data_IF_405855448286
#
_entry.id   IF_405855448286
#
_cell.length_a   1.000
_cell.length_b   1.000
_cell.length_c   1.000
_cell.angle_alpha   90.00
_cell.angle_beta   90.00
_cell.angle_gamma   90.00
#
_symmetry.space_group_name_H-M   'P 1'
#
loop_
_entity.id
_entity.type
_entity.pdbx_description
1 polymer ?
#
# COMPACT_ATOMS: atom_id res chain seq x y z
N UNK A 1 -46.40 5.83 12.88
CA UNK A 1 -45.47 6.70 11.98
C UNK A 1 -44.66 7.58 12.93
N UNK A 2 -44.46 7.75 14.17
CA UNK A 2 -43.07 7.97 14.65
C UNK A 2 -41.99 6.67 14.77
N UNK A 3 -42.23 5.84 15.23
CA UNK A 3 -41.19 4.89 14.91
C UNK A 3 -41.03 4.74 13.09
N UNK A 4 -41.26 4.58 12.55
CA UNK A 4 -40.70 4.67 10.45
C UNK A 4 -39.92 5.97 10.60
N UNK A 5 -40.45 7.08 11.20
CA UNK A 5 -39.17 7.89 11.02
C UNK A 5 -38.44 8.05 11.77
N UNK A 6 -37.99 7.62 12.99
CA UNK A 6 -37.00 7.14 13.35
C UNK A 6 -35.92 6.07 13.09
N UNK A 7 -36.58 5.03 12.60
CA UNK A 7 -35.78 4.26 11.56
C UNK A 7 -35.13 4.74 10.60
N UNK A 8 -36.06 5.48 9.90
CA UNK A 8 -35.81 6.29 8.59
C UNK A 8 -33.68 6.93 9.07
N UNK A 9 -34.27 7.69 10.04
CA UNK A 9 -33.27 8.47 10.51
C UNK A 9 -32.14 7.62 10.99
N UNK A 10 -31.77 6.47 11.62
CA UNK A 10 -30.91 5.62 11.86
C UNK A 10 -30.23 5.10 10.72
N UNK A 11 -31.11 4.40 9.58
CA UNK A 11 -31.04 4.15 8.51
C UNK A 11 -29.66 5.16 7.74
N UNK A 12 -30.32 6.30 7.96
CA UNK A 12 -29.34 7.42 7.38
C UNK A 12 -28.13 8.08 7.87
N UNK A 13 -28.55 7.92 9.43
CA UNK A 13 -27.33 7.92 9.83
C UNK A 13 -25.86 6.98 9.74
N UNK A 14 -26.23 5.71 9.66
CA UNK A 14 -25.39 4.72 9.53
C UNK A 14 -25.09 4.80 7.63
N UNK A 15 -26.10 5.20 7.12
CA UNK A 15 -25.21 5.31 5.51
C UNK A 15 -24.30 6.32 5.58
N UNK A 16 -24.54 7.83 6.38
CA UNK A 16 -23.75 8.46 6.31
C UNK A 16 -22.19 8.07 6.74
N UNK A 17 -22.56 7.32 7.81
CA UNK A 17 -21.15 6.99 8.71
C UNK A 17 -20.51 6.26 7.50
N UNK A 18 -21.14 5.00 6.74
CA UNK A 18 -20.31 4.42 6.23
C UNK A 18 -19.55 4.92 4.95
N UNK A 19 -20.18 5.90 4.27
CA UNK A 19 -19.91 7.14 3.29
C UNK A 19 -18.36 7.65 3.91
N UNK A 20 -18.45 7.96 4.64
CA UNK A 20 -17.76 8.68 5.78
C UNK A 20 -16.15 8.30 6.18
N UNK A 21 -16.72 6.94 6.64
CA UNK A 21 -15.24 6.35 6.58
C UNK A 21 -14.56 5.26 5.34
N UNK A 22 -15.57 5.39 4.06
CA UNK A 22 -14.78 5.26 3.04
C UNK A 22 -13.96 6.33 2.39
N UNK A 23 -14.45 7.66 2.45
CA UNK A 23 -13.83 8.89 2.02
C UNK A 23 -12.37 8.72 2.60
N UNK A 24 -12.25 9.14 3.93
CA UNK A 24 -11.35 8.67 4.75
C UNK A 24 -10.15 7.55 4.46
N UNK A 25 -10.51 6.72 4.31
CA UNK A 25 -9.62 5.41 3.89
C UNK A 25 -8.99 5.75 2.42
N UNK A 26 -9.95 6.14 1.51
CA UNK A 26 -9.34 6.46 0.16
C UNK A 26 -8.47 7.77 0.29
N UNK A 27 -8.49 8.87 1.10
CA UNK A 27 -7.31 9.60 1.75
C UNK A 27 -6.51 9.27 2.14
N UNK A 28 -6.30 8.33 3.15
CA UNK A 28 -5.56 7.88 3.63
C UNK A 28 -4.19 6.83 2.64
N UNK A 29 -5.38 6.00 1.53
CA UNK A 29 -4.81 5.21 0.69
C UNK A 29 -3.87 6.25 -0.06
N UNK A 30 -4.32 7.11 -0.63
CA UNK A 30 -3.69 8.49 -1.60
C UNK A 30 -2.50 9.18 -1.04
N UNK A 31 -2.85 9.27 -0.04
CA UNK A 31 -1.77 9.80 0.80
C UNK A 31 -0.63 8.62 0.86
N UNK A 32 -0.51 7.88 1.54
CA UNK A 32 0.14 6.69 1.53
C UNK A 32 0.99 6.34 0.11
N UNK A 33 0.44 6.11 -1.07
CA UNK A 33 0.97 6.07 -2.19
C UNK A 33 1.72 7.03 -2.39
N UNK A 34 1.24 8.29 -2.44
CA UNK A 34 2.17 9.52 -2.84
C UNK A 34 3.29 9.76 -1.91
N UNK A 35 3.02 8.97 -0.97
CA UNK A 35 4.47 8.74 -0.03
C UNK A 35 5.70 8.12 -0.32
N UNK A 36 4.75 6.78 -0.57
CA UNK A 36 5.78 5.66 -1.20
C UNK A 36 6.33 5.91 -2.76
N UNK A 37 5.18 6.70 -4.06
CA UNK A 37 5.51 7.32 -4.93
C UNK A 37 7.03 8.17 -4.89
N UNK A 38 6.82 9.41 -3.86
CA UNK A 38 7.68 10.10 -4.34
C UNK A 38 9.15 9.73 -3.41
N UNK A 39 9.09 8.73 -2.73
CA UNK A 39 10.50 8.54 -1.41
C UNK A 39 11.23 8.14 -2.87
N UNK A 40 12.66 8.27 -2.54
CA UNK A 40 13.93 7.68 -2.97
C UNK A 40 13.87 6.44 -2.20
N UNK A 41 14.01 4.89 -2.28
CA UNK A 41 14.35 3.71 -1.39
C UNK A 41 15.05 3.32 -1.71
N UNK A 42 16.41 3.23 -1.29
CA UNK A 42 17.63 2.37 -1.63
C UNK A 42 18.42 1.70 -0.36
N UNK A 43 18.36 0.65 0.17
CA UNK A 43 18.91 -0.05 1.08
C UNK A 43 18.35 -1.32 1.32
N UNK A 44 18.46 -2.42 2.56
CA UNK A 44 17.88 -3.35 2.90
C UNK A 44 16.48 -2.91 3.69
N UNK A 45 15.61 -4.30 3.42
CA UNK A 45 14.31 -4.19 4.48
C UNK A 45 14.56 -4.50 5.83
N UNK A 46 14.21 -3.49 6.64
CA UNK A 46 14.44 -3.80 8.07
C UNK A 46 12.91 -4.45 9.16
N UNK A 47 11.69 -4.03 8.10
CA UNK A 47 10.31 -4.32 8.54
C UNK A 47 9.29 -4.94 6.99
N UNK A 48 8.93 -5.60 7.44
CA UNK A 48 7.64 -6.33 5.78
C UNK A 48 6.61 -6.94 6.56
N UNK A 49 5.39 -6.22 5.87
CA UNK A 49 4.48 -6.43 6.74
C UNK A 49 3.32 -6.88 5.41
N UNK A 50 2.62 -7.72 5.08
CA UNK A 50 1.44 -7.60 3.87
C UNK A 50 -0.08 -7.47 4.59
N UNK A 51 -1.17 -6.65 4.72
CA UNK A 51 -2.11 -6.40 4.74
C UNK A 51 -3.28 -6.36 3.50
N UNK A 52 -4.21 -7.16 3.03
CA UNK A 52 -5.37 -7.02 2.18
C UNK A 52 -4.91 -5.98 0.90
N UNK A 53 -3.85 -6.94 0.18
CA UNK A 53 -3.24 -6.33 -1.16
C UNK A 53 -2.45 -5.45 -1.13
N UNK A 54 -2.27 -4.79 -0.14
CA UNK A 54 -0.78 -4.04 0.40
C UNK A 54 0.40 -4.44 0.98
N UNK A 55 1.52 -4.23 0.79
CA UNK A 55 3.17 -4.35 1.23
C UNK A 55 3.57 -2.98 1.83
N UNK A 56 3.47 -3.33 3.52
CA UNK A 56 4.62 -2.56 3.90
C UNK A 56 5.40 -2.69 4.20
N UNK A 57 6.93 -1.64 4.01
CA UNK A 57 8.21 -2.19 3.87
C UNK A 57 9.06 -0.56 5.05
N UNK A 58 9.99 -1.04 5.37
CA UNK A 58 10.86 0.07 6.12
C UNK A 58 12.21 -0.29 5.53
N UNK A 59 12.97 0.52 5.62
CA UNK A 59 14.53 0.94 5.22
C UNK A 59 15.01 1.13 6.55
N UNK A 60 16.32 0.21 6.42
CA UNK A 60 17.14 0.41 7.54
C UNK A 60 17.25 1.20 8.61
N UNK A 61 18.17 2.10 7.15
CA UNK A 61 18.14 3.46 7.58
C UNK A 61 17.54 4.53 7.49
N UNK A 62 15.85 4.41 7.35
CA UNK A 62 14.82 4.99 7.14
C UNK A 62 13.82 5.19 8.36
N UNK A 63 13.69 6.42 8.85
CA UNK A 63 12.60 6.36 10.04
C UNK A 63 10.88 5.76 9.66
N UNK A 64 10.78 6.03 8.09
CA UNK A 64 9.46 5.81 7.36
C UNK A 64 9.16 4.53 7.17
N UNK A 65 7.30 4.37 7.47
CA UNK A 65 7.05 2.88 6.78
C UNK A 65 6.33 3.56 5.58
N UNK A 66 6.32 2.74 4.62
CA UNK A 66 6.18 3.07 3.12
C UNK A 66 4.99 1.42 2.98
N UNK A 67 3.92 2.02 2.50
CA UNK A 67 2.84 1.13 1.91
C UNK A 67 3.21 1.46 0.11
N UNK A 68 2.86 0.40 -0.22
CA UNK A 68 2.48 0.06 -1.73
C UNK A 68 1.13 -1.30 -2.24
N UNK A 69 0.19 -1.26 -3.02
CA UNK A 69 -0.15 -2.73 -3.70
C UNK A 69 0.75 -2.60 -5.55
N UNK A 70 1.98 -3.78 -4.81
CA UNK A 70 2.42 -4.27 -6.48
C UNK A 70 1.33 -5.09 -6.84
N UNK A 71 1.54 -4.88 -8.18
CA UNK A 71 0.72 -5.16 -9.02
C UNK A 71 1.63 -6.76 -9.70
N UNK A 72 -0.16 -7.89 -9.40
CA UNK A 72 1.08 -9.05 -9.60
C UNK A 72 1.33 -9.66 -10.72
N UNK A 73 1.40 -8.70 -11.76
CA UNK A 73 1.92 -8.91 -13.03
C UNK A 73 3.87 -8.50 -13.05
N UNK A 74 4.31 -9.16 -11.50
CA UNK A 74 5.46 -8.91 -12.50
C UNK A 74 5.90 -10.39 -13.16
N UNK A 75 6.91 -10.48 -14.27
CA UNK A 75 7.44 -11.16 -14.97
C UNK A 75 7.70 -12.73 -14.40
N UNK A 76 7.45 -12.95 -13.42
CA UNK A 76 7.69 -14.32 -12.55
C UNK A 76 6.64 -14.39 -11.62
N UNK A 77 5.54 -14.03 -12.02
CA UNK A 77 4.10 -14.63 -11.30
C UNK A 77 3.93 -14.30 -10.04
N UNK A 78 5.06 -14.28 -9.27
CA UNK A 78 5.14 -14.07 -7.61
C UNK A 78 5.10 -12.99 -6.83
N UNK A 79 4.07 -12.82 -6.27
CA UNK A 79 4.08 -11.75 -5.64
C UNK A 79 4.71 -10.79 -4.81
N UNK A 80 5.25 -9.56 -4.67
CA UNK A 80 6.65 -8.89 -3.86
C UNK A 80 6.60 -9.53 -2.08
N UNK A 81 5.07 -9.57 -1.85
CA UNK A 81 5.48 -10.56 -0.29
C UNK A 81 6.17 -11.77 -0.26
N UNK A 82 5.68 -12.60 -1.14
CA UNK A 82 6.04 -14.03 -1.27
C UNK A 82 7.92 -14.05 -1.39
N UNK A 83 8.20 -12.79 -1.84
CA UNK A 83 9.75 -13.69 -2.18
C UNK A 83 10.70 -12.54 -1.55
N UNK A 84 10.23 -11.30 -1.23
CA UNK A 84 11.08 -10.43 -0.24
C UNK A 84 11.14 -11.15 0.96
N UNK A 85 12.48 -10.66 1.81
CA UNK A 85 12.22 -11.32 3.14
C UNK A 85 13.38 -10.06 3.74
N UNK A 86 13.50 -10.15 5.06
CA UNK A 86 14.31 -9.27 6.16
C UNK A 86 15.44 -9.58 5.38
N UNK A 87 16.15 -8.16 5.38
CA UNK A 87 17.37 -8.28 5.07
C UNK A 87 17.56 -7.81 3.09
N UNK A 88 17.19 -7.95 2.64
CA UNK A 88 17.04 -8.19 0.93
C UNK A 88 16.91 -6.40 0.61
N UNK A 89 17.52 -6.42 -0.42
CA UNK A 89 18.19 -4.88 -0.43
C UNK A 89 17.01 -4.34 -1.57
N UNK A 90 15.97 -3.38 -1.55
CA UNK A 90 15.66 -2.56 -2.89
C UNK A 90 15.96 -1.29 -3.60
N UNK A 91 15.48 -1.34 -4.68
CA UNK A 91 16.05 -0.02 -4.97
C UNK A 91 14.81 0.31 -5.63
N UNK A 92 14.08 1.64 -5.77
CA UNK A 92 13.23 2.74 -6.26
C UNK A 92 13.24 4.03 -6.21
N UNK A 93 13.49 4.67 -7.22
CA UNK A 93 13.44 6.03 -7.72
C UNK A 93 12.58 6.85 -7.52
N UNK A 94 12.23 8.08 -7.02
CA UNK A 94 11.30 8.76 -6.98
C UNK A 94 10.35 8.68 -8.23
N UNK A 95 9.27 9.01 -8.13
CA UNK A 95 8.21 8.82 -9.42
C UNK A 95 8.10 7.83 -10.37
N UNK A 96 9.01 6.68 -9.96
CA UNK A 96 9.33 5.50 -10.75
C UNK A 96 7.78 4.45 -10.14
N UNK A 97 7.19 3.94 -10.98
CA UNK A 97 6.37 3.44 -11.39
C UNK A 97 6.59 1.23 -11.24
N UNK A 98 7.97 1.38 -10.41
CA UNK A 98 8.94 0.20 -10.63
C UNK A 98 9.75 0.23 -9.34
N UNK A 99 9.45 -0.83 -8.94
CA UNK A 99 10.11 -1.26 -7.25
C UNK A 99 10.81 -2.53 -7.91
N UNK A 100 12.85 -2.75 -7.53
CA UNK A 100 13.53 -3.21 -7.69
C UNK A 100 13.97 -4.07 -6.42
N UNK A 101 13.34 -5.63 -6.30
CA UNK A 101 13.94 -6.48 -5.43
C UNK A 101 15.23 -7.14 -5.50
N UNK A 102 16.36 -7.01 -4.99
CA UNK A 102 17.51 -7.89 -4.89
C UNK A 102 17.54 -8.66 -4.04
N UNK A 103 17.65 -10.06 -4.39
CA UNK A 103 17.99 -11.31 -3.24
C UNK A 103 18.89 -12.70 -4.30
N UNK A 104 19.28 -12.73 -3.08
CA UNK A 104 20.84 -13.37 -3.61
C UNK A 104 21.19 -13.27 -4.80
N UNK A 105 21.42 -12.19 -5.03
CA UNK A 105 22.33 -11.75 -6.84
C UNK A 105 20.81 -12.01 -7.55
N UNK A 106 19.68 -12.19 -7.53
CA UNK A 106 18.78 -12.03 -8.28
C UNK A 106 18.02 -10.77 -8.69
N UNK A 107 17.38 -9.87 -9.22
CA UNK A 107 16.50 -9.19 -9.48
C UNK A 107 15.62 -9.52 -10.09
N UNK A 108 14.19 -9.26 -9.25
CA UNK A 108 12.74 -9.02 -8.66
C UNK A 108 12.37 -7.47 -9.58
N UNK A 109 11.26 -7.09 -10.46
CA UNK A 109 11.04 -5.84 -11.04
C UNK A 109 9.10 -6.18 -10.57
N UNK A 110 8.65 -5.38 -9.72
CA UNK A 110 7.61 -5.03 -9.27
C UNK A 110 6.99 -3.56 -9.90
N UNK A 111 5.94 -3.21 -10.51
CA UNK A 111 5.39 -2.24 -10.84
C UNK A 111 3.66 -2.36 -9.67
N UNK A 112 3.48 -1.10 -9.58
CA UNK A 112 2.64 -0.94 -8.75
C UNK A 112 1.50 0.08 -9.65
N UNK A 113 0.00 0.03 -9.29
CA UNK A 113 -0.83 0.84 -9.57
C UNK A 113 -1.15 1.88 -8.41
N UNK A 114 -1.09 3.28 -8.94
CA UNK A 114 -2.32 4.20 -8.46
C UNK A 114 -3.27 3.79 -7.85
N UNK A 115 -3.14 3.89 -6.58
CA UNK A 115 -4.20 3.88 -5.58
C UNK A 115 -5.50 4.70 -5.82
N UNK A 116 -5.37 6.19 -6.07
CA UNK A 116 -6.39 7.01 -6.65
C UNK A 116 -7.00 6.91 -7.91
N UNK A 117 -7.61 5.67 -8.27
CA UNK A 117 -7.60 5.81 -9.76
C UNK A 117 -8.49 4.13 -10.19
#
# INVERSE_FOLDING_TARGET
MRHKIIIIGIVVSVLLLLIYLQLERLERAESQYEKFNQASLEGRISFLEASVGLVYIKIEEDSEKYAFMPLEIAPNQLGFYSIADLGDSIVKRPYSDTLKLIKNDKSYYYTFKDLGN
#
